data_IF_415238195081
#
_entry.id   IF_415238195081
#
_cell.length_a   1.000
_cell.length_b   1.000
_cell.length_c   1.000
_cell.angle_alpha   90.00
_cell.angle_beta   90.00
_cell.angle_gamma   90.00
#
_symmetry.space_group_name_H-M   'P 1'
#
loop_
_entity.id
_entity.type
_entity.pdbx_description
1 polymer ?
#
# COMPACT_ATOMS: atom_id res chain seq x y z
N UNK A 1 15.01 58.34 -0.06
CA UNK A 1 14.07 57.26 -0.27
C UNK A 1 14.81 56.25 -0.72
N UNK A 2 14.72 54.98 -0.10
CA UNK A 2 15.36 53.80 -0.81
C UNK A 2 13.88 52.84 -0.94
N UNK A 3 14.25 51.90 -2.11
CA UNK A 3 12.59 51.07 -2.62
C UNK A 3 13.36 49.82 -1.65
N UNK A 4 12.56 49.32 -0.71
CA UNK A 4 12.47 48.39 -0.38
C UNK A 4 12.16 46.83 -1.15
N UNK A 5 13.25 45.81 -1.21
CA UNK A 5 12.73 45.48 -2.09
C UNK A 5 11.43 44.28 -1.88
N UNK A 6 10.44 43.73 -2.70
CA UNK A 6 9.34 42.97 -2.33
C UNK A 6 9.64 41.74 -2.31
N UNK A 7 9.70 40.89 -1.12
CA UNK A 7 9.69 39.08 -1.14
C UNK A 7 8.38 38.41 -2.14
N UNK A 8 8.41 37.37 -3.56
CA UNK A 8 8.02 36.96 -3.60
C UNK A 8 7.18 35.85 -2.82
N UNK A 9 5.88 35.74 -3.17
CA UNK A 9 5.42 34.69 -2.58
C UNK A 9 5.76 33.22 -2.81
N UNK A 10 6.25 32.55 -1.76
CA UNK A 10 6.45 31.47 -2.12
C UNK A 10 5.09 30.16 -2.29
N UNK A 11 5.40 29.81 -3.69
CA UNK A 11 4.13 28.64 -3.87
C UNK A 11 4.61 27.51 -3.19
N UNK A 12 2.87 27.72 -2.35
CA UNK A 12 2.94 25.94 -1.17
C UNK A 12 2.84 25.16 -2.65
N UNK A 13 3.19 23.93 -2.56
CA UNK A 13 2.81 23.20 -3.22
C UNK A 13 1.70 22.09 -2.64
N UNK A 14 0.93 22.31 -3.90
CA UNK A 14 -0.53 21.34 -3.01
C UNK A 14 -0.35 20.12 -3.31
N UNK A 15 -0.70 19.26 -1.78
CA UNK A 15 -0.35 18.13 -1.88
C UNK A 15 -1.62 17.17 -2.93
N UNK A 16 -1.05 16.56 -4.22
CA UNK A 16 -1.30 16.08 -4.90
C UNK A 16 -1.90 14.44 -4.27
N UNK A 17 -2.96 14.58 -3.99
CA UNK A 17 -3.55 13.18 -3.72
C UNK A 17 -4.09 12.17 -5.01
N UNK A 18 -3.07 11.62 -5.15
CA UNK A 18 -3.34 10.57 -6.34
C UNK A 18 -4.97 10.01 -6.19
N UNK A 19 -6.09 10.14 -6.97
CA UNK A 19 -6.89 9.32 -7.06
C UNK A 19 -6.75 8.18 -7.49
N UNK A 20 -6.22 7.11 -6.65
CA UNK A 20 -6.27 5.80 -6.94
C UNK A 20 -7.47 5.07 -6.75
N UNK A 21 -7.84 5.00 -7.46
CA UNK A 21 -8.78 3.69 -7.54
C UNK A 21 -8.27 2.52 -7.21
N UNK A 22 -8.61 2.24 -5.96
CA UNK A 22 -7.84 0.73 -5.72
C UNK A 22 -8.02 -0.64 -6.80
N UNK A 23 -6.95 -0.34 -7.43
CA UNK A 23 -6.84 -1.55 -8.69
C UNK A 23 -7.58 -2.72 -8.41
N UNK A 24 -7.95 -3.47 -8.82
CA UNK A 24 -8.81 -4.88 -8.63
C UNK A 24 -7.85 -5.59 -7.80
N UNK A 25 -8.22 -5.80 -6.67
CA UNK A 25 -7.05 -7.49 -6.02
C UNK A 25 -6.91 -8.51 -7.06
N UNK A 26 -5.89 -8.99 -7.39
CA UNK A 26 -5.74 -10.05 -8.29
C UNK A 26 -6.31 -11.36 -7.07
N UNK A 27 -7.48 -12.09 -7.29
CA UNK A 27 -7.76 -12.99 -6.03
C UNK A 27 -6.75 -14.23 -6.39
N UNK A 28 -6.49 -14.85 -7.65
CA UNK A 28 -5.48 -15.36 -8.29
C UNK A 28 -3.82 -15.49 -7.47
N UNK A 29 -3.80 -14.42 -7.20
CA UNK A 29 -2.31 -13.89 -5.96
C UNK A 29 -2.58 -13.87 -4.87
N UNK A 30 -3.74 -14.43 -4.19
CA UNK A 30 -3.88 -14.38 -2.61
C UNK A 30 -2.72 -15.73 -2.30
N UNK A 31 -3.17 -16.94 -2.61
CA UNK A 31 -2.34 -17.98 -2.56
C UNK A 31 -0.78 -18.03 -2.70
N UNK A 32 -0.69 -16.89 -3.67
CA UNK A 32 1.04 -16.90 -3.94
C UNK A 32 1.65 -15.97 -3.11
N UNK A 33 0.86 -14.79 -2.55
CA UNK A 33 1.22 -14.08 -1.38
C UNK A 33 1.19 -14.34 0.16
N UNK A 34 0.01 -15.15 0.14
CA UNK A 34 0.71 -15.89 1.33
C UNK A 34 1.37 -16.82 1.85
N UNK A 35 2.55 -17.76 0.65
CA UNK A 35 3.35 -18.16 0.51
C UNK A 35 4.34 -17.42 1.03
N UNK A 36 4.63 -16.16 0.27
CA UNK A 36 5.92 -15.72 -0.27
C UNK A 36 5.80 -14.65 1.25
N UNK A 37 5.04 -14.14 2.21
CA UNK A 37 5.08 -13.79 3.18
C UNK A 37 5.39 -14.60 4.23
N UNK A 38 4.91 -15.83 4.21
CA UNK A 38 5.31 -16.59 5.37
C UNK A 38 7.06 -17.43 5.07
N UNK A 39 6.96 -17.45 3.91
CA UNK A 39 8.52 -17.75 3.08
C UNK A 39 9.50 -16.77 3.82
N UNK A 40 9.27 -15.34 3.88
CA UNK A 40 10.06 -14.40 3.87
C UNK A 40 10.19 -14.34 5.90
N UNK A 41 9.00 -14.70 6.40
CA UNK A 41 9.51 -14.34 7.85
C UNK A 41 10.04 -15.22 8.03
N UNK A 42 9.78 -16.75 7.92
CA UNK A 42 10.88 -17.87 8.11
C UNK A 42 12.42 -17.53 7.67
N UNK A 43 12.79 -17.13 6.50
CA UNK A 43 13.82 -16.76 6.30
C UNK A 43 14.66 -15.55 6.97
N UNK A 44 14.00 -14.60 7.70
CA UNK A 44 14.30 -13.23 7.77
C UNK A 44 13.87 -13.09 9.25
N UNK A 45 12.87 -13.51 10.12
CA UNK A 45 12.41 -13.39 11.28
C UNK A 45 11.02 -12.15 11.32
N UNK A 46 10.89 -11.91 9.88
CA UNK A 46 10.27 -10.70 9.75
C UNK A 46 9.10 -10.65 8.64
N UNK A 47 8.16 -9.77 9.16
CA UNK A 47 7.24 -9.62 8.25
C UNK A 47 7.45 -8.71 6.63
N UNK A 48 7.27 -9.31 5.71
CA UNK A 48 7.39 -8.76 4.10
C UNK A 48 6.80 -7.26 4.18
N UNK A 49 7.22 -6.81 3.17
CA UNK A 49 7.35 -5.47 3.26
C UNK A 49 6.10 -5.38 1.45
N UNK A 50 5.53 -4.30 1.58
CA UNK A 50 4.77 -4.41 -0.01
C UNK A 50 5.85 -4.23 -0.88
N UNK A 51 6.75 -3.91 -0.71
CA UNK A 51 8.15 -3.32 -1.89
C UNK A 51 8.21 -4.69 -2.18
N UNK A 52 8.77 -5.81 -1.32
CA UNK A 52 9.30 -6.83 -1.49
C UNK A 52 8.47 -8.31 -1.74
N UNK A 53 6.85 -7.63 -1.48
CA UNK A 53 5.90 -8.55 -1.97
C UNK A 53 6.28 -8.22 -3.63
N UNK A 54 5.92 -6.77 -4.12
CA UNK A 54 6.02 -6.35 -5.25
C UNK A 54 6.91 -6.38 -6.50
N UNK A 55 8.07 -7.08 -5.82
CA UNK A 55 9.15 -7.72 -6.51
C UNK A 55 9.27 -8.99 -6.73
N UNK A 56 8.44 -9.67 -5.77
CA UNK A 56 8.50 -11.14 -5.45
C UNK A 56 7.47 -11.65 -6.93
N UNK A 57 6.07 -11.25 -6.65
CA UNK A 57 5.32 -11.35 -7.59
C UNK A 57 5.10 -10.46 -9.12
N UNK A 58 5.99 -9.48 -9.30
CA UNK A 58 6.30 -8.78 -10.35
C UNK A 58 4.91 -8.01 -10.51
N UNK A 59 4.70 -7.58 -9.96
CA UNK A 59 3.50 -6.46 -9.65
C UNK A 59 3.69 -5.12 -9.06
N UNK A 60 2.63 -3.86 -9.39
CA UNK A 60 2.89 -2.62 -8.56
C UNK A 60 3.08 -2.73 -6.90
N UNK A 61 3.83 -2.14 -6.01
CA UNK A 61 3.67 -1.50 -4.69
C UNK A 61 1.86 -1.93 -4.55
N UNK A 62 1.40 -0.83 -5.13
CA UNK A 62 0.02 -0.96 -4.45
C UNK A 62 -0.79 -2.19 -4.84
N UNK A 63 -0.94 -2.71 -5.49
CA UNK A 63 -1.08 -3.90 -5.47
C UNK A 63 -0.96 -5.07 -4.76
N UNK A 64 0.43 -4.94 -4.28
CA UNK A 64 1.16 -5.72 -3.14
C UNK A 64 0.69 -5.38 -1.86
N UNK A 65 0.75 -4.16 -1.60
CA UNK A 65 -0.19 -3.69 -0.58
C UNK A 65 -1.29 -4.15 -0.48
N UNK A 66 -2.50 -3.84 -1.58
CA UNK A 66 -3.94 -4.49 -1.43
C UNK A 66 -4.06 -6.16 -1.31
N UNK A 67 -2.74 -7.18 -1.71
CA UNK A 67 -2.70 -8.37 -1.15
C UNK A 67 -2.51 -8.28 0.57
N UNK A 68 -1.35 -7.45 0.90
CA UNK A 68 -0.99 -7.49 2.32
C UNK A 68 -2.07 -7.31 3.56
N UNK A 69 -3.23 -6.18 3.19
CA UNK A 69 -4.26 -6.14 3.53
C UNK A 69 -5.26 -6.75 3.73
N UNK A 70 -5.30 -7.74 2.60
CA UNK A 70 -6.13 -8.91 2.33
C UNK A 70 -6.14 -10.07 3.05
N UNK A 71 -4.56 -9.87 3.34
CA UNK A 71 -4.30 -11.36 4.10
C UNK A 71 -4.09 -11.08 5.49
N UNK A 72 -4.04 -9.76 6.18
CA UNK A 72 -4.15 -9.42 7.72
C UNK A 72 -5.24 -8.44 7.89
N UNK A 73 -6.64 -8.83 7.56
CA UNK A 73 -7.93 -8.01 7.80
C UNK A 73 -7.83 -7.77 9.04
N UNK A 74 -7.15 -6.22 9.37
CA UNK A 74 -7.53 -5.21 10.61
C UNK A 74 -8.90 -6.29 11.34
N UNK A 75 -8.69 -6.74 12.68
CA UNK A 75 -9.93 -7.14 12.90
C UNK A 75 -10.95 -5.72 13.95
N UNK A 76 -12.02 -5.67 12.58
CA UNK A 76 -13.14 -4.55 13.75
C UNK A 76 -14.08 -5.62 14.48
N UNK A 77 -13.42 -4.82 15.78
CA UNK A 77 -14.36 -6.31 16.77
C UNK A 77 -13.99 -7.21 17.42
N UNK A 78 -13.19 -7.92 16.67
CA UNK A 78 -12.92 -9.42 16.87
C UNK A 78 -12.76 -9.92 15.48
N UNK A 79 -13.69 -9.26 14.66
CA UNK A 79 -14.23 -9.86 13.58
C UNK A 79 -13.33 -9.82 12.38
N UNK A 80 -12.28 -10.60 11.53
CA UNK A 80 -11.59 -10.56 10.42
C UNK A 80 -12.81 -10.16 9.34
N UNK A 81 -13.14 -8.83 8.79
CA UNK A 81 -13.91 -8.57 7.64
C UNK A 81 -12.95 -8.89 6.67
N UNK A 82 -12.95 -9.38 5.55
CA UNK A 82 -12.48 -9.76 4.19
C UNK A 82 -13.32 -8.35 3.67
N UNK A 83 -12.81 -7.47 3.31
CA UNK A 83 -12.86 -6.47 2.65
C UNK A 83 -13.74 -7.12 1.08
N UNK A 84 -14.45 -7.20 1.30
CA UNK A 84 -15.50 -7.71 -0.08
C UNK A 84 -17.05 -7.94 0.53
N UNK A 85 -17.22 -7.27 0.89
CA UNK A 85 -19.09 -6.93 0.68
C UNK A 85 -19.62 -6.81 -0.41
N UNK A 86 -18.96 -7.10 -1.24
CA UNK A 86 -20.23 -6.67 -2.93
C UNK A 86 -20.83 -7.71 -3.07
N UNK A 87 -22.11 -7.26 -2.54
CA UNK A 87 -23.41 -8.18 -2.95
C UNK A 87 -23.55 -9.51 -3.16
#
# INVERSE_FOLDING_TARGET
>A
PEPTPATPPAVEPEPITPDTEPAPIPSHLLPMARFAAVQHEQSTGQPITPVELADRLDVTPATASGLLTALNPTPINGHNVLAGAAR
#
